data_IF_274065007717
#
_entry.id   IF_274065007717
#
_cell.length_a   1.000
_cell.length_b   1.000
_cell.length_c   1.000
_cell.angle_alpha   90.00
_cell.angle_beta   90.00
_cell.angle_gamma   90.00
#
_symmetry.space_group_name_H-M   'P 1'
#
loop_
_entity.id
_entity.type
_entity.pdbx_description
1 polymer ?
#
# COMPACT_ATOMS: atom_id res chain seq x y z
N UNK A 1 -38.47 -10.83 31.82
CA UNK A 1 -38.37 -9.50 30.41
C UNK A 1 -37.45 -9.19 30.33
N UNK A 2 -36.63 -8.63 31.36
CA UNK A 2 -35.53 -7.62 31.54
C UNK A 2 -33.70 -8.59 30.88
N UNK A 3 -33.96 -10.31 31.29
CA UNK A 3 -33.15 -10.69 30.86
C UNK A 3 -32.91 -11.12 29.66
N UNK A 4 -33.72 -11.16 28.57
CA UNK A 4 -34.16 -10.92 27.44
C UNK A 4 -33.39 -10.38 26.36
N UNK A 5 -33.54 -8.77 27.49
CA UNK A 5 -33.49 -7.93 26.12
C UNK A 5 -31.78 -7.30 26.66
N UNK A 6 -31.27 -7.94 28.08
CA UNK A 6 -29.64 -7.86 28.25
C UNK A 6 -29.14 -9.02 27.61
N UNK A 7 -29.69 -9.87 27.37
CA UNK A 7 -28.85 -11.05 26.39
C UNK A 7 -28.65 -10.65 24.94
N UNK A 8 -30.02 -9.87 24.14
CA UNK A 8 -29.87 -8.97 23.15
C UNK A 8 -29.11 -7.99 22.88
N UNK A 9 -28.66 -6.92 23.85
CA UNK A 9 -27.88 -6.03 24.02
C UNK A 9 -26.48 -6.63 24.00
N UNK A 10 -26.25 -7.71 25.24
CA UNK A 10 -24.78 -8.67 24.91
C UNK A 10 -24.43 -8.79 23.79
N UNK A 11 -25.56 -9.49 23.28
CA UNK A 11 -25.29 -10.22 21.20
C UNK A 11 -24.85 -9.09 20.66
N UNK A 12 -25.48 -7.45 20.58
CA UNK A 12 -24.89 -6.81 20.37
C UNK A 12 -23.87 -5.87 20.50
N UNK A 13 -22.92 -6.27 21.18
CA UNK A 13 -21.89 -5.39 22.08
C UNK A 13 -20.16 -6.44 21.71
N UNK A 14 -20.66 -7.41 20.98
CA UNK A 14 -19.71 -9.02 20.47
C UNK A 14 -19.43 -9.00 19.73
N UNK A 15 -18.47 -8.46 18.69
CA UNK A 15 -18.49 -8.88 16.97
C UNK A 15 -17.96 -10.28 16.75
N UNK A 16 -18.89 -10.95 16.14
CA UNK A 16 -18.49 -12.59 15.58
C UNK A 16 -18.36 -12.58 14.16
N UNK A 17 -18.15 -13.69 13.92
CA UNK A 17 -18.51 -14.05 12.52
C UNK A 17 -17.24 -13.88 11.66
N UNK A 18 -17.14 -14.03 10.69
CA UNK A 18 -15.95 -13.88 9.37
C UNK A 18 -15.90 -12.32 9.14
N UNK A 19 -14.68 -11.52 9.02
CA UNK A 19 -14.72 -10.33 8.14
C UNK A 19 -13.77 -10.79 7.17
N UNK A 20 -14.00 -10.65 5.54
CA UNK A 20 -13.27 -10.65 4.58
C UNK A 20 -12.84 -8.90 4.59
N UNK A 21 -11.30 -9.21 4.23
CA UNK A 21 -10.60 -7.57 4.01
C UNK A 21 -9.97 -7.90 2.45
N UNK A 22 -9.50 -7.21 1.91
CA UNK A 22 -8.92 -7.44 0.74
C UNK A 22 -8.29 -5.70 0.38
N UNK A 23 -6.83 -6.15 0.14
CA UNK A 23 -6.07 -5.10 0.15
C UNK A 23 -4.86 -5.30 -0.84
N UNK A 24 -4.19 -4.36 -1.45
CA UNK A 24 -2.96 -4.39 -2.55
C UNK A 24 -1.80 -5.27 -1.50
N UNK A 25 -0.85 -5.73 -2.07
CA UNK A 25 0.04 -6.47 -1.05
C UNK A 25 0.82 -5.72 -0.55
N UNK A 26 1.56 -4.86 -0.74
CA UNK A 26 1.92 -3.36 0.00
C UNK A 26 1.11 -3.30 0.82
N UNK A 27 -0.13 -3.23 1.10
CA UNK A 27 -0.79 -2.28 2.28
C UNK A 27 -1.32 -3.57 3.33
N UNK A 28 -1.10 -4.61 2.70
CA UNK A 28 -1.94 -6.00 3.55
C UNK A 28 -0.19 -6.14 4.22
N UNK A 29 1.05 -5.84 4.00
CA UNK A 29 2.45 -6.38 4.71
C UNK A 29 2.37 -5.62 4.86
N UNK A 30 2.39 -4.35 4.69
CA UNK A 30 3.36 -2.98 5.56
C UNK A 30 2.12 -2.24 6.54
N UNK A 31 0.60 -2.68 6.17
CA UNK A 31 0.12 -1.96 6.73
C UNK A 31 -1.08 -2.41 7.75
N UNK A 32 -1.53 -3.62 7.14
CA UNK A 32 -2.85 -4.59 7.88
C UNK A 32 -1.87 -5.76 8.82
N UNK A 33 -0.81 -6.28 8.50
CA UNK A 33 -0.32 -7.56 9.31
C UNK A 33 0.31 -7.20 10.78
N UNK A 34 0.47 -5.82 10.88
CA UNK A 34 0.73 -5.40 12.45
C UNK A 34 -0.48 -5.00 13.12
N UNK A 35 -1.67 -5.18 13.07
CA UNK A 35 -2.85 -5.12 12.88
C UNK A 35 -3.53 -5.93 13.57
N UNK A 36 -2.95 -6.98 12.47
CA UNK A 36 -4.36 -8.69 13.11
C UNK A 36 -3.78 -9.06 14.03
N UNK A 37 -2.64 -9.10 14.46
CA UNK A 37 -2.50 -10.07 16.18
C UNK A 37 -3.21 -9.06 17.40
N UNK A 38 -3.04 -7.82 17.27
CA UNK A 38 -4.03 -7.29 18.28
C UNK A 38 -5.67 -6.97 17.97
N UNK A 39 -5.63 -6.89 16.97
CA UNK A 39 -7.33 -7.37 16.50
C UNK A 39 -7.54 -8.63 16.79
N UNK A 40 -7.52 -9.92 16.93
CA UNK A 40 -7.73 -11.22 17.30
C UNK A 40 -7.96 -10.69 18.43
N UNK A 41 -7.14 -10.80 19.07
CA UNK A 41 -7.05 -10.59 21.07
C UNK A 41 -8.36 -10.11 21.45
N UNK A 42 -8.28 -8.46 20.93
CA UNK A 42 -9.40 -7.96 20.82
C UNK A 42 -10.81 -8.50 20.83
N UNK A 43 -11.15 -8.96 19.69
CA UNK A 43 -12.31 -9.53 19.15
C UNK A 43 -12.05 -11.38 18.92
N UNK A 44 -11.68 -12.26 19.77
CA UNK A 44 -11.15 -14.03 19.71
C UNK A 44 -12.53 -14.15 18.90
N UNK A 45 -13.98 -13.97 18.87
CA UNK A 45 -14.82 -14.39 18.33
C UNK A 45 -15.05 -14.03 16.66
N UNK A 46 -14.18 -13.23 16.31
CA UNK A 46 -14.18 -12.94 14.44
C UNK A 46 -13.21 -13.83 14.04
N UNK A 47 -13.60 -14.25 12.78
CA UNK A 47 -12.62 -15.23 11.67
C UNK A 47 -12.37 -14.00 10.76
N UNK A 48 -11.04 -13.83 10.55
CA UNK A 48 -10.72 -13.15 9.13
C UNK A 48 -9.89 -14.28 8.19
N UNK A 49 -10.56 -13.41 7.42
CA UNK A 49 -10.11 -13.56 5.86
C UNK A 49 -9.53 -12.63 4.93
N UNK A 50 -7.90 -12.74 5.06
CA UNK A 50 -7.40 -11.39 4.10
C UNK A 50 -6.94 -12.00 2.60
N UNK A 51 -7.13 -11.11 2.03
CA UNK A 51 -6.74 -11.34 0.31
C UNK A 51 -5.92 -10.13 -0.15
N UNK A 52 -5.04 -10.51 -0.80
CA UNK A 52 -4.33 -9.88 -1.64
C UNK A 52 -4.34 -9.66 -2.91
N UNK A 53 -4.90 -8.31 -3.69
CA UNK A 53 -5.38 -8.31 -5.11
C UNK A 53 -4.89 -7.03 -5.20
N UNK A 54 -3.97 -7.11 -6.65
CA UNK A 54 -3.51 -5.89 -7.22
C UNK A 54 -3.87 -4.88 -8.12
N UNK A 55 -4.94 -5.65 -8.73
CA UNK A 55 -6.40 -4.86 -9.36
C UNK A 55 -7.71 -4.52 -8.39
N UNK A 56 -8.17 -3.46 -9.36
CA UNK A 56 -9.67 -2.96 -8.63
C UNK A 56 -10.93 -4.19 -9.12
N UNK A 57 -10.86 -5.51 -8.35
CA UNK A 57 -11.84 -6.14 -8.80
C UNK A 57 -13.02 -5.74 -8.11
N UNK A 58 -14.35 -6.69 -9.05
CA UNK A 58 -15.25 -5.93 -8.14
C UNK A 58 -15.90 -6.44 -6.74
N UNK A 59 -15.37 -6.10 -6.10
CA UNK A 59 -15.78 -6.34 -4.58
C UNK A 59 -17.00 -7.09 -4.16
N UNK A 60 -18.41 -6.36 -4.87
CA UNK A 60 -19.56 -7.42 -5.09
C UNK A 60 -19.24 -8.34 -4.87
N UNK A 61 -18.79 -9.16 -6.39
CA UNK A 61 -19.14 -10.20 -7.05
C UNK A 61 -18.16 -11.55 -5.19
N UNK A 62 -16.99 -10.86 -4.96
CA UNK A 62 -16.16 -11.16 -3.69
C UNK A 62 -16.75 -11.82 -2.80
N UNK A 63 -17.80 -10.87 -2.40
CA UNK A 63 -18.33 -10.95 -1.03
C UNK A 63 -17.19 -10.06 -0.28
N UNK A 64 -16.43 -9.03 -0.45
CA UNK A 64 -15.42 -8.08 0.47
C UNK A 64 -16.23 -7.83 1.29
N UNK A 65 -16.02 -7.24 2.91
CA UNK A 65 -17.16 -6.55 3.73
C UNK A 65 -16.11 -5.38 3.27
N UNK A 66 -14.75 -5.16 3.56
CA UNK A 66 -13.68 -4.04 4.28
C UNK A 66 -12.56 -4.04 2.48
N UNK A 67 -12.86 -3.29 1.88
CA UNK A 67 -11.20 -3.00 0.92
C UNK A 67 -10.61 -1.76 1.01
N UNK A 68 -8.99 -2.21 1.54
CA UNK A 68 -8.17 -0.94 1.42
C UNK A 68 -7.58 -0.58 0.03
N UNK A 69 -7.91 0.28 -0.20
CA UNK A 69 -6.76 0.78 -1.22
C UNK A 69 -5.84 2.34 -1.69
N UNK A 70 -5.13 2.33 -2.10
CA UNK A 70 -4.24 3.49 -2.07
C UNK A 70 -4.51 4.47 -3.32
N UNK A 71 -4.74 5.76 -3.35
CA UNK A 71 -4.61 6.38 -4.81
C UNK A 71 -6.71 6.97 -4.50
N UNK A 72 -6.27 8.02 -5.58
CA UNK A 72 -7.61 8.84 -5.68
C UNK A 72 -8.77 7.75 -5.74
N UNK A 73 -9.89 7.93 -5.07
CA UNK A 73 -11.01 6.62 -5.47
C UNK A 73 -11.75 7.35 -6.65
N UNK A 74 -12.17 6.92 -7.81
CA UNK A 74 -13.14 7.53 -8.52
C UNK A 74 -15.08 6.88 -7.46
N UNK A 75 -15.71 7.74 -8.41
CA UNK A 75 -17.30 7.92 -7.74
C UNK A 75 -17.39 6.18 -8.24
N UNK A 76 -18.01 6.18 -6.81
CA UNK A 76 -18.69 4.57 -6.57
C UNK A 76 -20.09 4.88 -5.82
N UNK A 77 -20.39 3.57 -5.68
CA UNK A 77 -21.91 3.85 -4.96
C UNK A 77 -21.20 2.92 -3.47
N UNK A 78 -19.92 2.80 -3.49
CA UNK A 78 -19.54 2.41 -2.20
C UNK A 78 -19.13 3.53 -1.53
N UNK A 79 -19.34 3.27 0.09
CA UNK A 79 -19.23 4.24 1.37
C UNK A 79 -17.46 3.97 1.45
N UNK A 80 -16.40 5.36 1.25
CA UNK A 80 -15.38 5.35 1.59
C UNK A 80 -14.80 5.99 2.89
N UNK A 81 -14.09 5.60 3.34
CA UNK A 81 -13.34 6.61 4.56
C UNK A 81 -11.70 6.61 4.33
N UNK A 82 -10.93 7.80 3.97
CA UNK A 82 -9.65 7.89 4.52
C UNK A 82 -9.10 7.35 5.87
N UNK A 83 -7.87 6.36 5.73
CA UNK A 83 -7.42 5.90 6.72
C UNK A 83 -5.96 7.11 7.28
N UNK A 84 -4.84 6.82 6.53
CA UNK A 84 -4.44 7.53 5.95
C UNK A 84 -3.47 8.38 4.84
N UNK A 85 -3.00 9.14 5.27
CA UNK A 85 -1.97 9.88 3.98
C UNK A 85 -0.58 9.02 3.54
N UNK A 86 -0.19 8.82 2.16
CA UNK A 86 0.87 8.19 1.81
C UNK A 86 1.61 9.31 1.05
N UNK A 87 3.23 9.37 1.06
CA UNK A 87 3.72 10.28 -0.07
C UNK A 87 4.58 9.19 -0.71
N UNK A 88 4.81 9.25 -2.08
CA UNK A 88 5.62 8.20 -2.89
C UNK A 88 7.46 8.82 -2.82
N UNK A 89 8.51 8.06 -2.55
CA UNK A 89 10.05 8.04 -2.51
C UNK A 89 10.12 7.43 -3.58
N UNK A 90 11.30 8.42 -3.92
CA UNK A 90 12.21 7.83 -5.19
C UNK A 90 13.63 7.07 -4.36
N UNK A 91 13.56 6.12 -4.32
CA UNK A 91 14.76 5.14 -4.14
C UNK A 91 15.38 4.11 -5.04
N UNK A 92 16.58 3.44 -4.32
CA UNK A 92 17.44 2.70 -4.82
C UNK A 92 18.33 2.09 -4.57
N UNK A 93 18.74 0.61 -4.40
CA UNK A 93 19.86 -0.06 -3.22
C UNK A 93 21.27 1.13 -3.41
N UNK A 94 21.88 0.75 -2.46
CA UNK A 94 23.51 1.11 -2.51
C UNK A 94 24.13 0.66 -3.22
N UNK A 95 24.14 -0.43 -3.64
CA UNK A 95 24.87 -1.16 -4.54
C UNK A 95 24.54 -0.59 -6.30
N UNK A 96 23.44 -0.69 -6.44
CA UNK A 96 22.90 -0.02 -7.56
C UNK A 96 23.51 1.56 -7.72
N UNK A 97 23.28 2.28 -6.86
CA UNK A 97 23.89 3.86 -6.29
C UNK A 97 25.63 3.59 -6.49
N UNK A 98 26.26 2.94 -6.15
CA UNK A 98 28.16 2.77 -6.16
C UNK A 98 28.12 2.56 -7.31
N UNK A 99 27.29 1.73 -8.42
CA UNK A 99 27.71 1.14 -9.66
C UNK A 99 27.19 2.50 -10.90
N UNK A 100 26.27 2.62 -10.70
CA UNK A 100 25.62 4.29 -11.98
C UNK A 100 25.50 5.30 -11.22
N UNK A 101 26.31 5.28 -10.01
CA UNK A 101 25.69 6.84 -9.96
C UNK A 101 24.27 7.34 -9.44
N UNK A 102 24.29 8.45 -8.82
CA UNK A 102 23.44 9.22 -7.99
C UNK A 102 22.45 10.38 -9.09
N UNK A 103 21.51 10.11 -9.61
CA UNK A 103 20.83 11.09 -10.13
C UNK A 103 20.65 12.49 -9.34
N UNK A 104 20.66 13.79 -10.05
CA UNK A 104 21.10 14.85 -9.38
C UNK A 104 20.00 15.88 -9.91
N UNK A 105 19.35 15.64 -11.05
CA UNK A 105 18.19 15.93 -11.18
C UNK A 105 17.30 14.82 -12.29
N UNK A 106 15.99 15.41 -12.58
CA UNK A 106 14.95 14.48 -13.42
C UNK A 106 15.49 13.96 -14.52
N UNK A 107 16.53 14.89 -15.44
CA UNK A 107 16.86 14.36 -16.69
C UNK A 107 17.84 13.39 -16.59
N UNK A 108 18.62 13.16 -15.46
CA UNK A 108 20.04 11.96 -15.19
C UNK A 108 19.24 10.63 -15.36
N UNK A 109 17.35 10.56 -14.82
CA UNK A 109 16.83 9.14 -15.02
C UNK A 109 16.58 8.62 -16.37
N UNK A 110 17.02 9.46 -17.37
CA UNK A 110 17.35 9.07 -18.88
C UNK A 110 17.83 8.08 -18.74
N UNK A 111 19.11 8.54 -17.99
CA UNK A 111 20.31 7.24 -18.00
C UNK A 111 20.57 6.29 -17.19
N UNK A 112 19.53 5.97 -16.29
CA UNK A 112 19.57 4.97 -15.20
C UNK A 112 17.84 3.78 -15.69
N UNK A 113 18.50 2.87 -15.70
CA UNK A 113 17.18 1.42 -14.80
C UNK A 113 16.04 2.27 -14.80
N UNK A 114 14.75 2.41 -14.81
CA UNK A 114 13.64 2.89 -13.56
C UNK A 114 12.66 1.64 -13.99
N UNK A 115 12.21 1.54 -12.75
CA UNK A 115 11.33 0.59 -12.47
C UNK A 115 10.18 1.02 -12.10
N UNK A 116 8.54 0.31 -13.11
CA UNK A 116 7.62 0.98 -13.22
C UNK A 116 6.47 -0.11 -12.80
N UNK A 117 5.14 0.57 -12.68
CA UNK A 117 4.22 -0.34 -13.23
C UNK A 117 3.61 -0.61 -13.91
N UNK A 118 3.05 -2.00 -14.11
CA UNK A 118 2.18 -2.51 -15.44
C UNK A 118 0.61 -1.73 -15.50
N UNK A 119 0.31 -1.64 -14.50
CA UNK A 119 -0.79 -0.87 -13.82
C UNK A 119 -0.61 -0.47 -12.16
N UNK A 120 -1.93 0.66 -12.46
CA UNK A 120 -2.36 1.42 -13.46
C UNK A 120 -1.32 2.58 -13.63
N UNK A 121 -1.02 2.77 -15.18
CA UNK A 121 0.47 3.22 -15.60
C UNK A 121 0.84 4.75 -14.98
N UNK A 122 -0.73 5.39 -14.40
CA UNK A 122 -0.53 6.64 -13.87
C UNK A 122 0.66 6.91 -12.68
N UNK A 123 0.99 5.55 -12.25
CA UNK A 123 2.13 5.65 -11.16
C UNK A 123 3.18 5.71 -11.90
N UNK A 124 3.68 5.64 -12.83
CA UNK A 124 5.09 5.91 -13.65
C UNK A 124 5.27 7.31 -14.11
N UNK A 125 4.02 8.55 -13.63
CA UNK A 125 4.55 9.71 -13.25
C UNK A 125 5.09 9.73 -11.55
N UNK A 126 6.03 10.22 -11.89
CA UNK A 126 6.90 10.78 -10.45
C UNK A 126 6.65 11.73 -10.03
N UNK A 127 6.75 12.12 -8.58
CA UNK A 127 6.98 13.89 -8.20
C UNK A 127 7.87 14.45 -7.88
N UNK A 128 8.16 14.41 -9.21
CA UNK A 128 9.59 15.42 -9.59
C UNK A 128 9.36 16.37 -10.90
N UNK A 129 9.51 17.42 -10.95
CA UNK A 129 9.47 17.97 -12.06
C UNK A 129 10.43 17.85 -12.96
N UNK A 130 9.96 18.12 -13.97
CA UNK A 130 10.60 18.01 -15.09
C UNK A 130 10.55 19.44 -15.52
N UNK A 131 12.07 19.64 -16.38
CA UNK A 131 12.03 21.20 -17.15
C UNK A 131 11.10 22.04 -17.46
N UNK A 132 10.02 20.86 -17.68
CA UNK A 132 8.75 21.69 -18.44
C UNK A 132 7.66 22.53 -17.20
N UNK A 133 7.89 21.99 -16.03
CA UNK A 133 7.49 22.05 -14.99
C UNK A 133 6.21 21.31 -14.83
N UNK A 134 6.18 20.08 -15.50
CA UNK A 134 4.92 19.05 -15.23
C UNK A 134 5.76 18.10 -14.28
N UNK A 135 5.16 16.89 -14.12
CA UNK A 135 5.54 16.18 -13.30
C UNK A 135 6.20 14.69 -13.80
N UNK A 136 7.23 14.06 -13.96
CA UNK A 136 8.21 13.06 -14.97
C UNK A 136 7.38 12.01 -15.09
N UNK A 137 7.09 11.89 -16.25
CA UNK A 137 7.22 10.32 -17.18
C UNK A 137 7.60 10.24 -16.91
N UNK A 138 7.82 8.66 -16.34
CA UNK A 138 9.27 8.10 -16.50
C UNK A 138 9.41 7.01 -17.29
N UNK A 139 10.02 6.79 -18.27
CA UNK A 139 10.49 5.59 -18.80
C UNK A 139 11.00 4.11 -18.11
N UNK A 140 10.08 2.76 -18.40
CA UNK A 140 10.13 2.06 -17.14
C UNK A 140 10.57 0.54 -18.39
N UNK A 141 11.73 0.30 -18.03
CA UNK A 141 12.25 -0.74 -18.60
C UNK A 141 11.76 -2.49 -18.29
N UNK A 142 11.60 -2.17 -16.88
CA UNK A 142 11.37 -3.53 -15.82
C UNK A 142 10.03 -2.90 -15.01
N UNK A 143 8.78 -3.86 -15.48
CA UNK A 143 7.38 -3.46 -14.93
C UNK A 143 7.01 -4.39 -13.81
N UNK A 144 6.03 -4.56 -13.16
CA UNK A 144 5.11 -5.14 -12.74
C UNK A 144 3.89 -4.50 -11.88
N UNK A 145 3.03 -5.10 -11.90
CA UNK A 145 1.60 -4.86 -11.34
C UNK A 145 2.02 -4.75 -9.52
N UNK A 146 2.94 -5.38 -8.88
CA UNK A 146 2.59 -5.77 -7.37
C UNK A 146 4.12 -4.45 -7.42
N UNK A 147 3.97 -3.31 -6.31
CA UNK A 147 4.93 -2.47 -5.52
C UNK A 147 5.82 -3.57 -4.89
N UNK A 148 5.20 -4.84 -3.98
CA UNK A 148 6.10 -5.34 -3.55
C UNK A 148 7.29 -5.72 -4.59
N UNK A 149 6.81 -6.29 -5.65
CA UNK A 149 8.05 -7.28 -6.51
C UNK A 149 8.49 -5.78 -6.81
N UNK A 150 8.79 -4.74 -7.28
CA UNK A 150 8.94 -3.24 -7.93
C UNK A 150 10.35 -3.36 -6.23
N UNK A 151 9.95 -3.29 -5.63
CA UNK A 151 10.45 -3.12 -3.76
C UNK A 151 11.73 -4.08 -3.84
N UNK A 152 11.58 -5.12 -4.14
CA UNK A 152 12.07 -6.33 -3.91
C UNK A 152 13.41 -6.45 -5.19
N UNK A 153 13.08 -6.36 -6.82
CA UNK A 153 14.12 -5.94 -7.61
C UNK A 153 14.78 -4.65 -7.44
N UNK A 154 14.08 -3.58 -6.77
CA UNK A 154 15.08 -2.39 -6.43
C UNK A 154 16.06 -2.63 -5.49
N UNK A 155 15.77 -3.46 -4.46
CA UNK A 155 16.57 -3.82 -3.22
C UNK A 155 17.79 -5.15 -3.75
N UNK A 156 17.75 -5.41 -4.89
CA UNK A 156 18.67 -6.43 -5.69
C UNK A 156 18.82 -5.57 -6.24
N UNK A 157 19.32 -4.31 -6.41
CA UNK A 157 19.72 -3.30 -7.69
C UNK A 157 19.70 -4.13 -8.95
N UNK A 158 18.26 -3.57 -9.30
CA UNK A 158 17.90 -3.95 -10.82
C UNK A 158 17.89 -1.85 -11.05
N UNK A 159 17.29 -1.42 -10.56
CA UNK A 159 17.29 0.19 -11.02
C UNK A 159 16.63 0.93 -9.82
N UNK A 160 16.16 2.06 -10.36
CA UNK A 160 15.34 3.18 -9.28
C UNK A 160 13.92 2.73 -9.09
N UNK A 161 13.11 3.05 -8.17
CA UNK A 161 11.85 3.10 -7.80
C UNK A 161 11.48 4.13 -7.48
N UNK A 162 9.52 4.03 -7.86
CA UNK A 162 9.37 5.20 -6.76
C UNK A 162 7.77 4.08 -6.06
N UNK A 163 8.31 4.48 -5.06
CA UNK A 163 7.49 3.72 -3.62
C UNK A 163 6.47 4.71 -2.67
N UNK A 164 5.67 4.24 -2.41
CA UNK A 164 4.92 4.53 -0.90
C UNK A 164 5.91 4.42 0.17
N UNK A 165 5.76 5.85 0.91
CA UNK A 165 6.84 5.82 2.28
C UNK A 165 6.21 4.69 3.04
N UNK A 166 5.04 4.04 3.48
CA UNK A 166 4.85 3.28 4.02
C UNK A 166 5.63 1.44 3.97
N UNK A 167 5.78 1.71 2.49
CA UNK A 167 6.58 0.45 2.13
C UNK A 167 8.34 0.24 2.45
N UNK A 168 8.75 2.22 2.29
CA UNK A 168 10.11 1.89 2.65
C UNK A 168 10.71 2.33 3.97
N UNK A 169 9.72 3.12 4.81
CA UNK A 169 10.32 3.72 6.02
C UNK A 169 10.25 2.70 6.91
N UNK A 170 11.25 1.94 8.01
CA UNK A 170 11.17 1.18 8.90
C UNK A 170 10.32 1.66 10.26
N UNK A 171 8.98 1.35 10.09
CA UNK A 171 8.17 2.41 11.12
C UNK A 171 8.66 1.96 12.50
N UNK A 172 9.28 0.73 13.33
CA UNK A 172 10.01 0.54 14.22
C UNK A 172 11.24 2.09 14.54
N UNK A 173 11.36 3.10 14.17
CA UNK A 173 12.20 3.82 13.88
C UNK A 173 11.63 5.18 14.72
N UNK A 174 10.35 5.61 14.15
CA UNK A 174 9.43 6.59 14.39
C UNK A 174 8.62 6.41 15.49
N UNK A 175 8.90 5.61 15.85
CA UNK A 175 7.97 5.66 17.46
C UNK A 175 9.11 5.87 18.73
N UNK A 176 10.25 6.01 18.82
CA UNK A 176 11.49 6.33 19.72
C UNK A 176 11.58 8.14 19.55
N UNK A 177 10.84 9.00 18.71
CA UNK A 177 10.90 10.72 18.93
C UNK A 177 9.52 10.73 19.08
N UNK A 178 8.74 10.54 19.89
CA UNK A 178 7.63 11.16 20.75
C UNK A 178 8.09 11.05 22.33
N UNK A 179 8.79 11.90 22.50
CA UNK A 179 8.69 12.26 24.16
C UNK A 179 8.59 13.53 24.21
#
# INVERSE_FOLDING_TARGET
MAAAENELLETRTTPRGLLRVDAATPVMLHFLMPLVKPFRERYPEMTLSLVSSETFINLIERKVDVAIRAGTLTDSSLRARPLFHSYRKIIASPDYIARYGTPVNAEDLADHLCLGFTEPVSLNTWPIAASDGQLLEVGCELTSNSGETLKQLCLSGNGIACLSDYMVEDRKSTRLNSS
#
